data_IF_279536917060
#
_entry.id   IF_279536917060
#
_cell.length_a   1.000
_cell.length_b   1.000
_cell.length_c   1.000
_cell.angle_alpha   90.00
_cell.angle_beta   90.00
_cell.angle_gamma   90.00
#
_symmetry.space_group_name_H-M   'P 1'
#
loop_
_entity.id
_entity.type
_entity.pdbx_description
1 polymer ?
#
# COMPACT_ATOMS: atom_id res chain seq x y z
N UNK A 1 -19.25 4.54 4.42
CA UNK A 1 -18.42 5.40 4.16
C UNK A 1 -17.98 5.37 2.36
N UNK A 2 -18.34 5.91 1.25
CA UNK A 2 -17.62 5.47 0.54
C UNK A 2 -16.33 5.52 0.27
N UNK A 3 -15.28 4.49 -0.15
CA UNK A 3 -14.31 4.62 -0.01
C UNK A 3 -13.84 5.74 -1.25
N UNK A 4 -13.04 6.46 -0.98
CA UNK A 4 -12.74 8.21 -1.41
C UNK A 4 -11.75 7.19 -2.16
N UNK A 5 -11.16 7.89 -3.71
CA UNK A 5 -10.15 7.92 -4.84
C UNK A 5 -8.94 8.02 -4.05
N UNK A 6 -7.95 6.88 -4.34
CA UNK A 6 -6.66 6.97 -3.52
C UNK A 6 -5.54 8.08 -4.14
N UNK A 7 -5.06 8.85 -3.28
CA UNK A 7 -3.96 9.83 -3.67
C UNK A 7 -3.20 9.95 -2.67
N UNK A 8 -1.88 10.51 -3.82
CA UNK A 8 -0.57 10.88 -3.12
C UNK A 8 -0.94 11.34 -1.64
N UNK A 9 0.02 11.22 -0.70
CA UNK A 9 -0.36 11.27 0.87
C UNK A 9 -1.16 10.46 1.71
N UNK A 10 -1.68 9.53 0.98
CA UNK A 10 -2.64 8.69 1.57
C UNK A 10 -2.05 7.89 2.55
N UNK A 11 -2.24 7.60 3.72
CA UNK A 11 -1.57 6.75 4.67
C UNK A 11 -2.06 5.18 4.52
N UNK A 12 -1.69 3.93 3.96
CA UNK A 12 -2.65 2.65 4.40
C UNK A 12 -1.56 1.83 5.02
N UNK A 13 -1.88 0.55 5.19
CA UNK A 13 -1.25 -0.64 5.55
C UNK A 13 -1.61 -2.28 4.67
N UNK A 14 -0.14 -2.53 4.08
CA UNK A 14 -0.60 -3.80 3.47
C UNK A 14 -0.45 -5.17 4.23
N UNK A 15 -1.60 -5.68 4.45
CA UNK A 15 -1.66 -6.70 5.08
C UNK A 15 -1.45 -8.06 3.89
N UNK A 16 -0.15 -8.54 4.03
CA UNK A 16 0.18 -10.11 3.56
C UNK A 16 0.58 -11.00 4.23
N UNK A 17 0.16 -12.33 3.82
CA UNK A 17 0.27 -14.10 4.45
C UNK A 17 1.88 -13.92 4.25
N UNK A 18 2.22 -14.19 5.53
CA UNK A 18 3.86 -15.16 5.68
C UNK A 18 3.78 -16.46 4.84
N UNK A 19 4.74 -16.77 3.82
CA UNK A 19 4.96 -17.63 3.15
C UNK A 19 5.25 -18.86 3.90
N UNK A 20 6.06 -18.23 4.46
CA UNK A 20 6.35 -19.56 5.62
C UNK A 20 5.30 -19.85 6.74
N UNK A 21 4.68 -18.98 7.42
CA UNK A 21 3.56 -19.66 8.55
C UNK A 21 2.03 -19.01 7.89
N UNK A 22 1.56 -20.22 7.67
CA UNK A 22 0.25 -19.60 7.23
C UNK A 22 -0.46 -19.18 7.99
N UNK A 23 -1.29 -19.57 8.85
CA UNK A 23 -2.06 -18.46 10.24
C UNK A 23 -1.23 -17.45 10.36
N UNK A 24 -0.05 -17.15 10.19
CA UNK A 24 0.46 -15.33 10.24
C UNK A 24 0.28 -14.31 9.16
N UNK A 25 0.35 -12.94 9.02
CA UNK A 25 0.00 -12.53 8.13
C UNK A 25 1.17 -11.18 8.78
N UNK A 26 1.30 -10.07 8.17
CA UNK A 26 2.61 -8.95 8.03
C UNK A 26 1.39 -7.67 7.71
N UNK A 27 1.88 -6.89 8.57
CA UNK A 27 1.12 -5.56 8.38
C UNK A 27 2.18 -4.54 8.30
N UNK A 28 2.52 -3.80 6.74
CA UNK A 28 3.20 -3.03 6.84
C UNK A 28 2.44 -1.87 6.63
N UNK A 29 3.15 -0.26 7.29
CA UNK A 29 2.82 0.66 7.12
C UNK A 29 3.54 1.07 5.37
N UNK A 30 2.28 2.03 4.81
CA UNK A 30 3.17 2.40 3.60
C UNK A 30 2.19 3.75 3.05
N UNK A 31 2.73 4.29 1.90
CA UNK A 31 2.20 5.65 1.70
C UNK A 31 1.93 5.51 0.22
N UNK A 32 0.59 5.90 -0.21
CA UNK A 32 0.59 6.14 -1.91
C UNK A 32 1.60 7.46 -2.21
N UNK A 33 1.70 7.37 -3.33
CA UNK A 33 2.93 8.34 -4.07
C UNK A 33 2.70 7.75 -5.76
N UNK A 34 2.87 8.61 -6.49
CA UNK A 34 2.98 9.00 -7.56
C UNK A 34 3.85 7.81 -8.19
N UNK A 35 3.88 7.02 -9.37
CA UNK A 35 4.83 5.51 -9.39
C UNK A 35 5.86 6.06 -10.65
N UNK A 36 7.01 6.35 -10.01
CA UNK A 36 8.46 7.17 -10.61
C UNK A 36 8.63 7.06 -11.83
N UNK A 37 7.51 6.30 -13.03
CA UNK A 37 7.88 5.74 -14.59
C UNK A 37 6.77 6.51 -15.52
N UNK A 38 5.63 6.54 -14.65
CA UNK A 38 3.93 6.67 -15.15
C UNK A 38 3.51 7.66 -14.10
N UNK A 39 3.03 9.07 -14.50
CA UNK A 39 2.72 10.01 -13.82
C UNK A 39 1.40 9.59 -13.49
N UNK A 40 0.57 8.86 -14.58
CA UNK A 40 -1.13 8.83 -14.41
C UNK A 40 -1.38 7.39 -13.92
N UNK A 41 -0.11 6.88 -12.83
CA UNK A 41 -0.32 5.61 -11.94
C UNK A 41 0.02 5.91 -10.28
N UNK A 42 -0.21 5.16 -9.88
CA UNK A 42 0.04 5.00 -8.43
C UNK A 42 1.23 3.78 -8.02
N UNK A 43 1.97 4.18 -6.73
CA UNK A 43 2.73 3.26 -6.10
C UNK A 43 2.79 3.58 -4.82
N UNK A 44 3.06 2.14 -4.23
CA UNK A 44 3.33 2.16 -2.67
C UNK A 44 4.53 2.66 -2.19
N UNK A 45 5.04 3.36 -2.04
CA UNK A 45 5.98 3.87 -0.69
C UNK A 45 6.54 3.15 1.12
N UNK A 46 6.94 2.26 0.96
CA UNK A 46 7.38 1.76 2.46
C UNK A 46 8.45 1.80 3.01
N UNK A 47 8.05 2.81 4.16
CA UNK A 47 9.19 3.54 5.26
C UNK A 47 9.92 2.35 5.71
#
# INVERSE_FOLDING_TARGET
>A
MPFSDYKPGDQVYVIYRNPHAANVAQIKEAEIVSHPYNEEELALFFT
#
